data_IF_334862982542
#
_entry.id   IF_334862982542
#
_cell.length_a   1.000
_cell.length_b   1.000
_cell.length_c   1.000
_cell.angle_alpha   90.00
_cell.angle_beta   90.00
_cell.angle_gamma   90.00
#
_symmetry.space_group_name_H-M   'P 1'
#
loop_
_entity.id
_entity.type
_entity.pdbx_description
1 polymer ?
#
# COMPACT_ATOMS: atom_id res chain seq x y z
N UNK A 1 16.45 5.07 10.37
CA UNK A 1 16.11 4.03 11.09
C UNK A 1 17.09 2.40 10.48
N UNK A 2 17.50 2.27 11.43
CA UNK A 2 17.81 0.50 11.25
C UNK A 2 16.56 -0.59 11.27
N UNK A 3 16.47 -1.26 9.89
CA UNK A 3 15.47 -2.46 9.89
C UNK A 3 16.27 -3.47 10.68
N UNK A 4 15.48 -4.01 11.58
CA UNK A 4 15.36 -5.34 13.12
C UNK A 4 14.55 -6.14 12.39
N UNK A 5 14.71 -7.53 13.12
CA UNK A 5 13.67 -8.57 12.49
C UNK A 5 12.52 -8.22 13.03
N UNK A 6 12.89 -7.97 14.99
CA UNK A 6 11.37 -7.51 15.63
C UNK A 6 10.33 -6.24 15.07
N UNK A 7 11.13 -5.47 14.29
CA UNK A 7 9.97 -4.35 13.73
C UNK A 7 9.70 -4.81 12.52
N UNK A 8 10.22 -5.55 12.02
CA UNK A 8 9.57 -6.72 10.73
C UNK A 8 8.50 -7.20 11.53
N UNK A 9 8.63 -8.40 11.93
CA UNK A 9 7.88 -9.31 12.95
C UNK A 9 6.54 -8.39 13.57
N UNK A 10 6.86 -7.34 14.00
CA UNK A 10 5.58 -6.54 14.71
C UNK A 10 4.73 -5.86 13.35
N UNK A 11 5.21 -5.70 12.42
CA UNK A 11 4.58 -5.28 10.82
C UNK A 11 3.39 -6.21 10.22
N UNK A 12 4.11 -7.68 10.40
CA UNK A 12 3.70 -8.90 9.93
C UNK A 12 2.69 -9.39 11.03
N UNK A 13 2.75 -9.35 12.05
CA UNK A 13 1.74 -9.28 13.47
C UNK A 13 0.43 -8.37 12.97
N UNK A 14 1.12 -6.94 12.62
CA UNK A 14 0.14 -5.99 12.05
C UNK A 14 -1.16 -6.27 10.83
N UNK A 15 -0.41 -6.61 9.79
CA UNK A 15 -0.83 -7.11 8.49
C UNK A 15 -2.10 -8.38 9.07
N UNK A 16 -1.11 -9.41 9.57
CA UNK A 16 -2.36 -10.25 9.54
C UNK A 16 -3.44 -10.26 10.53
N UNK A 17 -3.58 -9.31 11.11
CA UNK A 17 -4.23 -8.72 12.26
C UNK A 17 -5.67 -8.06 11.57
N UNK A 18 -5.22 -7.23 10.88
CA UNK A 18 -6.14 -6.67 9.79
C UNK A 18 -6.53 -7.77 8.21
N UNK A 19 -6.16 -8.95 8.41
CA UNK A 19 -6.52 -9.86 7.45
C UNK A 19 -5.92 -10.60 6.29
N UNK A 20 -4.84 -9.53 6.21
CA UNK A 20 -3.96 -10.18 5.30
C UNK A 20 -3.42 -11.44 5.35
N UNK A 21 -3.99 -12.53 4.23
CA UNK A 21 -3.49 -13.52 4.35
C UNK A 21 -2.07 -13.90 3.63
N UNK A 22 -1.55 -15.27 3.90
CA UNK A 22 -0.45 -15.25 3.66
C UNK A 22 -0.29 -15.98 1.63
N UNK A 23 -1.18 -16.26 1.20
CA UNK A 23 -1.62 -16.12 0.06
C UNK A 23 -1.73 -14.86 -0.80
N UNK A 24 -1.95 -13.68 -0.36
CA UNK A 24 -2.42 -12.83 -0.81
C UNK A 24 -1.36 -12.23 -1.86
N UNK A 25 -2.36 -11.59 -2.98
CA UNK A 25 -1.17 -10.70 -4.41
C UNK A 25 -1.22 -9.20 -3.16
N UNK A 26 -0.25 -8.68 -2.91
CA UNK A 26 0.08 -7.42 -2.37
C UNK A 26 0.97 -6.08 -3.47
N UNK A 27 0.43 -5.00 -3.33
CA UNK A 27 0.88 -3.83 -3.78
C UNK A 27 1.70 -2.91 -3.31
N UNK A 28 2.73 -2.63 -3.01
CA UNK A 28 3.30 -2.22 -2.41
C UNK A 28 3.78 -0.32 -2.85
N UNK A 29 3.07 0.78 -2.41
CA UNK A 29 2.94 1.82 -2.97
C UNK A 29 4.26 2.94 -2.14
N UNK A 30 5.26 3.11 -2.89
CA UNK A 30 6.03 3.97 -1.97
C UNK A 30 7.17 5.18 -2.82
N UNK A 31 6.80 5.72 -2.37
CA UNK A 31 8.07 7.24 -2.99
C UNK A 31 9.49 6.65 -3.46
N UNK A 32 10.45 7.79 -3.92
CA UNK A 32 11.79 7.58 -3.87
C UNK A 32 12.66 8.39 -3.10
N UNK A 33 12.11 8.34 -1.75
CA UNK A 33 12.59 8.97 -0.66
C UNK A 33 14.40 7.55 -0.37
N UNK A 34 15.17 8.57 -0.01
CA UNK A 34 16.56 7.90 0.64
C UNK A 34 16.80 7.34 1.70
N UNK A 35 15.73 7.24 2.66
CA UNK A 35 15.24 6.43 3.21
C UNK A 35 13.96 5.88 3.77
N UNK A 36 13.90 4.81 2.84
CA UNK A 36 12.73 4.19 2.57
C UNK A 36 11.97 3.16 3.83
N UNK A 37 12.44 3.07 4.50
CA UNK A 37 12.44 2.53 6.03
C UNK A 37 10.88 1.95 6.46
N UNK A 38 10.33 2.74 6.10
CA UNK A 38 8.44 1.98 5.93
C UNK A 38 8.25 1.12 5.10
N UNK A 39 8.79 1.42 3.79
CA UNK A 39 8.29 0.49 2.51
C UNK A 39 8.89 -0.47 2.82
N UNK A 40 10.33 -0.63 3.21
CA UNK A 40 11.35 -1.73 3.01
C UNK A 40 10.92 -2.91 4.17
N UNK A 41 10.36 -1.74 5.44
CA UNK A 41 9.83 -2.81 6.55
C UNK A 41 8.36 -3.44 6.24
N UNK A 42 7.18 -2.49 5.88
CA UNK A 42 6.06 -2.98 4.85
C UNK A 42 6.43 -4.33 3.92
N UNK A 43 7.29 -4.09 2.90
CA UNK A 43 7.69 -5.00 2.06
C UNK A 43 8.05 -6.58 3.38
N UNK A 44 8.85 -6.34 3.86
CA UNK A 44 9.45 -7.34 4.72
C UNK A 44 8.52 -8.14 5.43
N UNK A 45 7.78 -7.18 6.21
CA UNK A 45 6.69 -7.86 6.55
C UNK A 45 5.89 -8.77 6.11
N UNK A 46 5.62 -8.34 4.87
CA UNK A 46 4.40 -8.90 3.66
C UNK A 46 4.86 -10.08 3.34
N UNK A 47 6.51 -10.08 3.15
CA UNK A 47 6.93 -11.33 2.75
C UNK A 47 7.26 -12.28 3.48
N UNK A 48 7.44 -12.11 4.63
CA UNK A 48 7.54 -12.77 5.70
C UNK A 48 6.33 -13.84 6.84
N UNK A 49 4.74 -12.59 5.71
CA UNK A 49 3.89 -13.75 6.22
C UNK A 49 3.54 -14.66 5.07
N UNK A 50 3.97 -14.65 3.78
CA UNK A 50 4.25 -15.65 2.52
C UNK A 50 3.11 -14.75 1.64
N UNK A 51 3.31 -13.37 1.47
CA UNK A 51 2.39 -12.87 0.62
C UNK A 51 3.34 -12.57 -0.68
N UNK A 52 3.10 -12.23 -2.01
CA UNK A 52 3.32 -12.42 -3.11
C UNK A 52 3.12 -10.54 -3.09
N UNK A 53 4.61 -10.04 -3.34
CA UNK A 53 4.97 -8.81 -3.20
C UNK A 53 5.13 -7.72 -4.17
N UNK A 54 4.64 -6.96 -4.66
CA UNK A 54 5.01 -6.08 -5.95
C UNK A 54 5.77 -4.70 -5.48
N UNK A 55 6.43 -4.18 -5.88
CA UNK A 55 6.86 -3.06 -5.17
C UNK A 55 6.32 -1.60 -6.30
N UNK A 56 5.65 -0.73 -6.53
CA UNK A 56 5.53 0.32 -7.22
C UNK A 56 6.08 1.44 -7.08
N UNK A 57 6.94 2.38 -7.22
CA UNK A 57 7.17 3.58 -6.50
C UNK A 57 6.97 5.19 -7.30
N UNK A 58 6.50 6.01 -6.89
CA UNK A 58 6.07 7.13 -7.45
C UNK A 58 6.81 7.93 -8.47
N UNK A 59 6.44 8.18 -9.55
CA UNK A 59 6.69 8.92 -10.49
C UNK A 59 6.52 10.39 -10.44
N UNK A 60 6.98 11.14 -11.30
CA UNK A 60 5.86 12.46 -11.31
C UNK A 60 4.97 12.24 -12.13
N UNK A 61 4.54 11.28 -12.70
CA UNK A 61 3.16 11.28 -13.33
C UNK A 61 2.01 11.15 -12.29
N UNK A 62 2.67 10.09 -11.14
CA UNK A 62 1.31 10.31 -10.11
C UNK A 62 1.55 11.15 -9.00
N UNK A 63 2.48 12.04 -9.01
CA UNK A 63 2.48 13.35 -7.79
C UNK A 63 1.82 14.32 -8.72
N UNK A 64 0.16 13.93 -8.97
CA UNK A 64 -0.64 15.48 -9.33
C UNK A 64 -1.26 16.16 -8.49
N UNK A 65 -0.77 17.41 -8.29
CA UNK A 65 -1.19 18.31 -7.08
C UNK A 65 -2.63 18.65 -7.75
N UNK A 66 -3.22 18.72 -9.04
CA UNK A 66 -4.31 19.51 -8.78
C UNK A 66 -5.41 18.14 -9.15
N UNK A 67 -5.38 17.28 -9.16
CA UNK A 67 -6.44 16.62 -9.64
C UNK A 67 -7.01 15.76 -10.64
N UNK A 68 -5.96 16.17 -11.66
CA UNK A 68 -6.56 15.86 -13.13
C UNK A 68 -6.01 14.49 -13.01
N UNK A 69 -7.24 13.53 -13.09
CA UNK A 69 -7.03 12.05 -13.58
C UNK A 69 -6.13 11.79 -14.85
N UNK A 70 -5.28 11.80 -15.03
CA UNK A 70 -4.49 11.27 -16.15
C UNK A 70 -4.47 9.88 -16.72
N UNK A 71 -4.24 9.70 -17.89
CA UNK A 71 -3.87 8.13 -18.09
C UNK A 71 -2.69 7.68 -17.41
N UNK A 72 -1.76 7.83 -16.89
CA UNK A 72 -0.59 7.02 -16.13
C UNK A 72 -1.77 7.02 -14.70
N UNK A 73 -2.69 7.68 -13.92
CA UNK A 73 -3.51 7.55 -12.95
C UNK A 73 -4.38 5.96 -13.04
N UNK A 74 -4.88 6.37 -14.21
CA UNK A 74 -5.86 5.10 -14.84
C UNK A 74 -5.02 3.73 -14.85
N UNK A 75 -4.03 4.13 -15.72
CA UNK A 75 -3.04 2.46 -15.81
C UNK A 75 -3.11 1.87 -14.48
N UNK A 76 -2.42 2.80 -13.50
CA UNK A 76 -1.84 2.03 -12.37
C UNK A 76 -3.22 1.68 -11.50
N UNK A 77 -4.01 2.68 -11.57
CA UNK A 77 -5.12 2.42 -10.92
C UNK A 77 -5.88 0.62 -11.06
N UNK A 78 -5.64 0.54 -12.67
CA UNK A 78 -6.49 -0.90 -13.40
C UNK A 78 -5.07 -1.82 -13.28
N UNK A 79 -4.03 -1.53 -12.70
CA UNK A 79 -2.80 -2.62 -12.50
C UNK A 79 -2.94 -3.16 -11.40
N UNK A 80 -3.56 -2.07 -10.01
CA UNK A 80 -3.54 -2.02 -8.58
C UNK A 80 -4.89 -3.22 -8.36
N UNK A 81 -5.84 -2.95 -9.08
CA UNK A 81 -7.35 -3.72 -8.86
C UNK A 81 -7.15 -5.19 -9.18
N UNK A 82 -6.11 -5.81 -9.98
CA UNK A 82 -5.98 -7.28 -10.20
C UNK A 82 -5.15 -7.66 -8.86
N UNK A 83 -5.00 -6.76 -7.80
CA UNK A 83 -4.24 -7.33 -6.41
C UNK A 83 -5.45 -7.48 -5.32
N UNK A 84 -5.04 -8.61 -4.31
CA UNK A 84 -5.75 -8.59 -3.03
C UNK A 84 -5.87 -6.78 -2.15
N UNK A 85 -4.43 -6.59 -1.95
CA UNK A 85 -4.41 -5.00 -1.55
C UNK A 85 -3.02 -4.52 -1.91
N UNK A 86 -3.36 -3.11 -1.26
CA UNK A 86 -3.02 -1.86 -1.76
C UNK A 86 -2.06 -1.56 -0.33
N UNK A 87 -1.04 -1.63 -0.33
CA UNK A 87 -0.21 -1.24 1.06
C UNK A 87 0.38 0.58 0.54
N UNK A 88 0.07 1.78 1.04
CA UNK A 88 0.41 2.68 0.75
C UNK A 88 1.31 3.25 2.07
N UNK A 89 2.68 3.26 1.57
CA UNK A 89 3.52 3.59 2.49
C UNK A 89 3.85 5.40 2.54
N UNK A 90 3.08 6.40 1.93
CA UNK A 90 3.18 7.52 1.76
C UNK A 90 2.42 8.20 2.54
N UNK A 91 1.78 7.56 3.42
CA UNK A 91 0.73 8.61 4.28
C UNK A 91 -0.57 9.14 3.55
N UNK A 92 -1.27 8.08 2.63
CA UNK A 92 -1.73 8.36 1.74
C UNK A 92 -1.88 9.46 0.45
N UNK A 93 -0.96 9.77 0.26
CA UNK A 93 -0.33 10.60 -0.52
C UNK A 93 -0.65 10.23 -1.99
N UNK A 94 -0.24 8.89 -2.56
CA UNK A 94 -0.47 8.08 -3.60
C UNK A 94 -2.19 7.58 -4.29
N UNK A 95 -2.66 7.09 -2.99
CA UNK A 95 -3.57 6.49 -3.20
C UNK A 95 -5.02 7.87 -3.50
N UNK A 96 -4.51 8.97 -2.48
CA UNK A 96 -5.26 10.50 -2.79
C UNK A 96 -5.23 10.38 -4.11
N UNK A 97 -4.42 9.76 -5.04
CA UNK A 97 -4.69 10.22 -6.57
C UNK A 97 -4.65 9.13 -7.61
N UNK A 98 -5.50 7.79 -6.88
CA UNK A 98 -5.80 7.02 -7.35
C UNK A 98 -7.57 6.80 -7.60
N UNK A 99 -8.18 6.04 -8.77
CA UNK A 99 -9.40 5.67 -8.82
C UNK A 99 -9.47 4.90 -7.85
N UNK A 100 -10.22 5.49 -6.32
CA UNK A 100 -10.45 4.13 -5.07
C UNK A 100 -12.09 3.62 -5.42
N UNK A 101 -12.73 4.47 -6.02
CA UNK A 101 -14.05 3.42 -6.35
C UNK A 101 -13.84 2.54 -7.24
N UNK A 102 -12.97 2.57 -8.35
CA UNK A 102 -12.70 1.23 -8.92
C UNK A 102 -12.04 0.50 -8.33
N UNK A 103 -11.07 0.82 -7.53
CA UNK A 103 -10.17 -0.29 -7.04
C UNK A 103 -11.21 -0.87 -6.03
N UNK A 104 -11.56 -0.27 -5.18
CA UNK A 104 -12.74 -0.63 -3.94
C UNK A 104 -13.69 -2.27 -4.84
N UNK A 105 -14.35 -1.71 -5.71
CA UNK A 105 -15.44 -2.54 -6.93
C UNK A 105 -14.71 -3.76 -7.21
N UNK A 106 -13.79 -3.74 -7.46
CA UNK A 106 -12.48 -4.79 -7.71
C UNK A 106 -12.57 -5.61 -6.95
N UNK A 107 -12.92 -5.45 -4.97
CA UNK A 107 -12.31 -6.04 -4.69
C UNK A 107 -11.04 -6.02 -3.90
N UNK A 108 -10.14 -5.46 -3.99
CA UNK A 108 -9.09 -4.61 -4.00
C UNK A 108 -9.38 -3.92 -2.45
N UNK A 109 -8.39 -4.26 -1.59
CA UNK A 109 -8.55 -3.55 -0.15
C UNK A 109 -7.24 -2.52 -0.17
N UNK A 110 -7.45 -1.45 0.22
CA UNK A 110 -6.68 -0.37 0.39
C UNK A 110 -5.70 -0.18 1.72
N UNK A 111 -4.66 -0.46 1.99
CA UNK A 111 -4.16 -0.24 3.40
C UNK A 111 -3.26 1.37 3.76
N UNK A 112 -3.25 1.90 4.35
CA UNK A 112 -2.50 3.10 4.47
C UNK A 112 -1.69 3.15 6.34
N UNK A 113 -0.48 3.25 6.07
CA UNK A 113 0.50 3.71 7.81
C UNK A 113 -0.44 5.78 8.16
N UNK A 114 -0.86 4.80 9.43
CA UNK A 114 -1.73 6.49 10.10
C UNK A 114 -1.03 5.89 11.25
N UNK A 115 -0.55 6.98 11.96
CA UNK A 115 -0.05 7.20 13.78
C UNK A 115 0.68 5.83 13.96
N UNK A 116 1.45 4.99 13.06
CA UNK A 116 2.18 3.78 12.87
C UNK A 116 1.57 2.66 13.47
N UNK A 117 -0.33 2.56 12.65
CA UNK A 117 -0.64 1.39 12.55
C UNK A 117 -1.44 1.16 11.32
N UNK A 118 -1.66 0.32 10.69
CA UNK A 118 -2.43 -0.01 9.71
C UNK A 118 -3.79 -0.24 9.56
N UNK A 119 -4.35 0.75 8.85
CA UNK A 119 -5.88 1.13 8.51
C UNK A 119 -6.31 0.44 7.22
N UNK A 120 -7.43 0.22 6.67
CA UNK A 120 -8.43 0.15 5.76
C UNK A 120 -9.11 1.25 4.99
N UNK A 121 -8.84 1.76 4.21
CA UNK A 121 -9.84 2.62 3.74
C UNK A 121 -11.27 1.98 3.05
N UNK A 122 -12.32 3.02 3.75
CA UNK A 122 -13.06 2.39 3.56
C UNK A 122 -14.01 1.69 4.06
N UNK A 123 -13.43 1.17 5.10
CA UNK A 123 -14.55 1.18 7.14
C UNK A 123 -14.27 2.28 7.11
N UNK A 124 -15.31 2.74 6.75
CA UNK A 124 -15.48 4.36 7.70
C UNK A 124 -16.09 3.63 9.21
N UNK A 125 -15.45 4.26 10.20
CA UNK A 125 -15.91 4.26 11.81
C UNK A 125 -17.44 4.46 11.96
N UNK A 126 -18.04 3.07 11.72
CA UNK A 126 -19.51 3.24 12.60
C UNK A 126 -19.28 3.18 13.87
#
# INVERSE_FOLDING_TARGET
MEITWDIIDSHAYQFRNIGVRADADVVVLGDHSLQPSLRDVARLALQSIGASVVEVLSTSALLQTNGERNMATELVSSSVTSSDYVIDCTKSKLTQNLDLDSIQRSGTQIIIEDKNAWISIGEASE
#
